data_IF_930795138807
#
_entry.id   IF_930795138807
#
_cell.length_a   1.000
_cell.length_b   1.000
_cell.length_c   1.000
_cell.angle_alpha   90.00
_cell.angle_beta   90.00
_cell.angle_gamma   90.00
#
_symmetry.space_group_name_H-M   'P 1'
#
loop_
_entity.id
_entity.type
_entity.pdbx_description
1 polymer ?
#
# COMPACT_ATOMS: atom_id res chain seq x y z
N UNK A 1 22.84 18.40 -4.22
CA UNK A 1 22.02 17.93 -3.26
C UNK A 1 21.17 16.40 -3.60
N UNK A 2 20.78 15.74 -4.44
CA UNK A 2 20.31 14.22 -4.66
C UNK A 2 21.04 13.29 -3.74
N UNK A 3 22.06 13.45 -4.10
CA UNK A 3 22.94 12.23 -3.45
C UNK A 3 23.33 12.22 -1.91
N UNK A 4 23.25 13.58 -1.25
CA UNK A 4 22.85 14.29 0.10
C UNK A 4 21.92 13.47 0.68
N UNK A 5 20.57 13.48 -0.06
CA UNK A 5 19.53 13.07 0.58
C UNK A 5 18.99 11.80 0.25
N UNK A 6 19.78 11.04 -0.85
CA UNK A 6 19.72 9.65 -0.78
C UNK A 6 20.60 8.89 0.31
N UNK A 7 21.41 9.50 0.61
CA UNK A 7 22.32 9.06 2.02
C UNK A 7 21.64 9.17 3.42
N UNK A 8 20.33 10.53 3.06
CA UNK A 8 19.84 10.59 4.43
C UNK A 8 18.17 9.99 4.28
N UNK A 9 17.70 9.35 3.41
CA UNK A 9 16.92 8.55 3.18
C UNK A 9 16.55 7.25 4.14
N UNK A 10 15.67 7.06 4.85
CA UNK A 10 15.10 6.16 6.05
C UNK A 10 16.06 6.45 7.20
N UNK A 11 16.75 7.42 7.19
CA UNK A 11 17.27 7.69 8.44
C UNK A 11 16.34 8.55 9.49
N UNK A 12 16.39 8.26 10.84
CA UNK A 12 15.17 8.67 12.12
C UNK A 12 15.14 10.39 11.35
N UNK A 13 14.29 11.26 12.32
CA UNK A 13 13.80 12.60 12.13
C UNK A 13 14.92 13.28 12.70
N UNK A 14 15.33 12.52 14.35
CA UNK A 14 16.35 12.65 15.44
C UNK A 14 17.60 12.60 15.35
N UNK A 15 17.98 11.76 14.17
CA UNK A 15 19.62 11.81 13.63
C UNK A 15 20.40 12.91 13.50
N UNK A 16 21.15 13.34 13.96
CA UNK A 16 22.21 14.57 13.80
C UNK A 16 22.31 14.93 12.77
N UNK A 17 22.78 13.93 11.09
CA UNK A 17 22.83 14.13 9.88
C UNK A 17 21.72 14.86 9.48
N UNK A 18 20.55 14.62 9.86
CA UNK A 18 19.45 14.84 9.51
C UNK A 18 19.07 16.41 9.75
N UNK A 19 19.24 16.89 11.28
CA UNK A 19 19.31 17.73 12.08
C UNK A 19 19.66 18.93 11.52
N UNK A 20 21.61 18.61 10.97
CA UNK A 20 22.54 19.18 10.60
C UNK A 20 22.09 19.75 8.86
N UNK A 21 21.66 18.84 8.26
CA UNK A 21 21.04 19.00 6.98
C UNK A 21 20.21 19.94 7.14
N UNK A 22 18.71 19.64 7.83
CA UNK A 22 17.59 20.49 7.75
C UNK A 22 18.18 22.28 8.06
N UNK A 23 19.01 22.44 9.45
CA UNK A 23 19.84 23.41 9.61
C UNK A 23 20.05 23.96 8.45
N UNK A 24 21.36 23.72 8.00
CA UNK A 24 22.46 24.14 6.72
C UNK A 24 21.54 24.58 5.64
N UNK A 25 20.23 24.20 5.13
CA UNK A 25 19.51 24.26 3.94
C UNK A 25 18.32 25.20 4.63
N UNK A 26 18.03 25.59 5.80
CA UNK A 26 17.23 26.59 6.02
C UNK A 26 15.51 25.88 6.16
N UNK A 27 15.91 24.53 6.75
CA UNK A 27 13.96 23.83 6.84
C UNK A 27 14.35 24.37 8.09
N UNK A 28 12.71 24.42 8.40
CA UNK A 28 12.15 24.87 9.74
C UNK A 28 12.08 23.31 10.38
N UNK A 29 12.55 22.76 11.48
CA UNK A 29 12.31 21.49 12.39
C UNK A 29 10.98 21.59 12.68
N UNK A 30 10.42 20.49 12.50
CA UNK A 30 8.75 20.48 13.13
C UNK A 30 8.78 20.62 14.69
N UNK A 31 8.26 21.60 15.56
CA UNK A 31 7.60 21.52 16.77
C UNK A 31 7.80 20.07 17.02
N UNK A 32 6.64 18.98 16.51
CA UNK A 32 6.38 17.80 16.78
C UNK A 32 7.01 16.65 15.92
N UNK A 33 8.22 16.36 15.93
CA UNK A 33 9.24 15.65 15.34
C UNK A 33 8.24 14.17 15.33
N UNK A 34 7.86 13.98 16.33
CA UNK A 34 7.14 12.58 16.27
C UNK A 34 5.39 12.45 16.07
N UNK A 35 5.20 11.22 15.83
CA UNK A 35 3.88 10.80 15.11
C UNK A 35 3.33 10.22 16.55
N UNK A 36 1.72 10.56 16.81
CA UNK A 36 0.88 10.06 17.53
C UNK A 36 -0.29 9.22 16.61
N UNK A 37 -0.01 8.31 17.34
CA UNK A 37 -1.08 7.27 16.60
C UNK A 37 -2.82 7.80 17.44
N UNK A 38 -3.33 8.83 17.95
CA UNK A 38 -4.13 9.19 18.48
C UNK A 38 -4.88 10.32 17.25
N UNK A 39 -3.31 10.90 16.46
CA UNK A 39 -3.81 11.69 15.26
C UNK A 39 -4.09 10.39 14.38
N UNK A 40 -4.99 10.89 13.04
CA UNK A 40 -4.96 9.97 11.65
C UNK A 40 -3.51 9.93 10.94
N UNK A 41 -2.71 11.34 11.37
CA UNK A 41 -1.77 11.46 10.21
C UNK A 41 -0.86 10.78 10.78
N UNK A 42 -0.06 9.82 9.76
CA UNK A 42 0.71 8.71 9.98
C UNK A 42 1.89 9.22 8.86
N UNK A 43 2.16 10.28 8.76
CA UNK A 43 3.17 11.21 8.30
C UNK A 43 2.96 12.74 8.31
N UNK A 44 4.05 13.59 8.16
CA UNK A 44 4.11 14.40 7.99
C UNK A 44 5.11 14.96 6.68
N UNK A 45 5.27 16.63 6.37
CA UNK A 45 6.22 17.49 5.18
C UNK A 45 6.61 18.40 6.07
N UNK A 46 7.80 18.30 5.61
CA UNK A 46 8.31 19.43 5.83
C UNK A 46 9.29 20.51 4.52
N UNK A 47 8.30 21.37 4.51
CA UNK A 47 8.46 21.99 3.10
C UNK A 47 9.54 23.15 2.80
N UNK A 48 10.17 23.25 2.18
CA UNK A 48 10.97 24.17 1.75
C UNK A 48 11.11 25.11 0.78
N UNK A 49 10.50 26.02 0.31
CA UNK A 49 9.91 26.30 -1.00
C UNK A 49 10.65 27.62 -1.59
N UNK A 50 11.96 27.88 -1.00
CA UNK A 50 13.06 28.78 -1.48
C UNK A 50 14.05 27.70 -1.97
N UNK A 51 13.77 26.16 -1.80
CA UNK A 51 14.34 25.61 -2.53
C UNK A 51 13.61 24.60 -3.64
N UNK A 52 12.41 24.50 -3.29
CA UNK A 52 11.89 23.74 -4.14
C UNK A 52 11.85 22.55 -3.77
N UNK A 53 12.02 22.16 -2.99
CA UNK A 53 12.42 20.94 -1.85
C UNK A 53 11.27 20.48 -0.71
N UNK A 54 10.60 19.25 -0.73
CA UNK A 54 9.65 18.65 0.77
C UNK A 54 10.13 17.54 1.13
N UNK A 55 10.06 17.44 2.27
CA UNK A 55 10.95 16.20 3.11
C UNK A 55 9.62 15.59 3.59
N UNK A 56 9.11 14.60 3.71
CA UNK A 56 7.82 13.59 4.16
C UNK A 56 8.81 12.91 5.21
N UNK A 57 8.70 12.71 6.59
CA UNK A 57 8.94 12.11 7.55
C UNK A 57 7.55 11.16 8.00
N UNK A 58 7.78 10.43 7.84
CA UNK A 58 6.85 8.90 8.00
C UNK A 58 7.03 8.42 9.03
N UNK A 59 6.27 7.51 9.61
CA UNK A 59 6.08 5.61 10.14
C UNK A 59 6.05 4.63 9.45
N UNK A 60 7.52 4.00 9.47
CA UNK A 60 7.57 2.79 7.93
C UNK A 60 7.02 2.20 8.36
N UNK A 61 5.53 1.37 8.35
CA UNK A 61 5.33 0.04 8.50
C UNK A 61 5.62 -0.96 7.40
N UNK A 62 5.77 -0.66 5.92
CA UNK A 62 5.70 -1.41 5.04
C UNK A 62 6.44 -1.30 3.98
N UNK A 63 7.90 -1.17 4.79
CA UNK A 63 8.94 -1.07 4.16
C UNK A 63 10.00 -2.22 5.37
N UNK A 64 10.17 -3.51 4.53
CA UNK A 64 11.16 -4.32 5.68
C UNK A 64 12.41 -4.05 5.86
N UNK A 65 12.94 -3.21 5.55
CA UNK A 65 14.42 -3.08 6.18
C UNK A 65 14.14 -1.15 7.02
N UNK A 66 13.04 -0.93 7.02
CA UNK A 66 12.63 0.18 8.13
C UNK A 66 11.40 -0.07 8.63
N UNK A 67 11.39 -0.83 9.93
CA UNK A 67 10.23 -1.09 10.72
C UNK A 67 10.10 0.38 11.35
N UNK A 68 8.55 -0.08 11.86
CA UNK A 68 7.82 0.97 12.50
C UNK A 68 8.87 1.21 14.30
N UNK A 69 9.30 2.63 14.47
CA UNK A 69 9.87 2.86 15.27
C UNK A 69 9.16 3.55 16.28
N UNK A 70 9.24 2.98 17.41
CA UNK A 70 8.14 3.31 19.12
C UNK A 70 9.14 4.21 19.50
N UNK A 71 8.54 5.05 20.22
CA UNK A 71 8.98 6.35 20.88
C UNK A 71 8.79 6.35 22.55
N UNK A 72 9.86 6.84 23.36
CA UNK A 72 9.46 6.31 24.55
C UNK A 72 8.23 6.59 25.39
N UNK A 73 7.04 7.08 24.64
CA UNK A 73 6.00 6.92 25.30
C UNK A 73 5.20 6.11 24.40
N UNK A 74 3.80 5.32 25.14
CA UNK A 74 3.08 4.21 24.18
C UNK A 74 2.43 5.40 23.15
N UNK A 75 1.93 4.93 21.99
CA UNK A 75 1.44 6.17 20.87
C UNK A 75 1.93 6.55 20.03
N UNK A 76 3.16 6.91 20.62
CA UNK A 76 4.24 7.96 19.69
C UNK A 76 5.16 7.42 18.77
N UNK A 77 6.04 7.42 17.66
CA UNK A 77 6.25 7.02 16.91
C UNK A 77 7.16 7.97 16.75
N UNK A 78 8.76 7.33 15.79
CA UNK A 78 9.95 8.14 15.82
C UNK A 78 9.32 8.35 13.60
N UNK A 79 9.50 9.08 13.50
CA UNK A 79 9.15 8.94 12.24
C UNK A 79 11.01 8.94 11.35
N UNK A 80 11.05 8.35 9.81
CA UNK A 80 11.84 8.72 9.68
C UNK A 80 11.50 9.30 7.53
N UNK A 81 12.89 9.68 7.62
CA UNK A 81 12.66 10.09 6.03
C UNK A 81 12.20 9.50 5.15
N UNK A 82 10.92 9.45 4.65
CA UNK A 82 10.47 8.15 3.83
C UNK A 82 10.10 8.45 2.27
N UNK A 83 10.23 10.34 1.82
CA UNK A 83 10.16 10.76 0.56
C UNK A 83 10.72 12.17 0.67
N UNK A 84 11.36 12.23 -0.31
CA UNK A 84 11.72 13.72 -1.12
C UNK A 84 11.36 14.06 -2.53
N UNK A 85 10.46 15.51 -2.17
CA UNK A 85 10.24 15.69 -3.70
C UNK A 85 10.66 17.51 -3.89
N UNK A 86 10.93 16.92 -5.27
CA UNK A 86 11.03 18.50 -6.03
C UNK A 86 10.29 19.03 -6.63
N UNK A 87 9.57 19.71 -6.77
CA UNK A 87 8.29 20.65 -7.51
C UNK A 87 8.90 21.56 -8.21
N UNK A 88 10.23 21.85 -8.34
CA UNK A 88 10.92 23.15 -9.37
C UNK A 88 12.46 22.54 -9.14
N UNK A 89 13.59 23.01 -9.92
CA UNK A 89 14.85 23.21 -9.78
C UNK A 89 15.81 24.52 -9.07
N UNK A 90 14.83 24.94 -8.22
CA UNK A 90 15.20 26.12 -7.02
C UNK A 90 16.58 25.78 -6.21
N UNK A 91 17.08 24.41 -5.95
CA UNK A 91 18.07 23.74 -5.13
C UNK A 91 19.40 23.28 -5.89
N UNK A 92 19.26 23.64 -7.66
CA UNK A 92 20.28 23.32 -8.31
C UNK A 92 20.52 21.60 -8.48
N UNK A 93 19.46 21.12 -8.22
CA UNK A 93 19.76 19.31 -7.75
C UNK A 93 20.28 18.82 -9.46
N UNK A 94 21.33 17.96 -9.59
CA UNK A 94 21.67 17.35 -10.68
C UNK A 94 20.87 16.26 -9.95
N UNK A 95 20.03 16.15 -11.05
CA UNK A 95 19.20 14.63 -11.27
C UNK A 95 19.64 13.58 -11.99
N UNK A 96 19.72 12.09 -11.73
CA UNK A 96 19.95 10.77 -12.24
C UNK A 96 19.96 10.95 -13.98
N UNK A 97 20.54 10.62 -14.82
CA UNK A 97 20.92 10.73 -16.36
C UNK A 97 20.61 11.60 -16.73
N UNK A 98 20.95 13.16 -16.10
CA UNK A 98 20.95 14.65 -16.58
C UNK A 98 19.16 14.85 -16.62
N UNK A 99 18.47 14.54 -16.12
CA UNK A 99 17.25 14.96 -16.13
C UNK A 99 16.72 16.44 -15.61
N UNK A 100 15.98 16.72 -15.70
CA UNK A 100 15.44 18.32 -15.42
C UNK A 100 13.87 18.35 -15.68
N UNK A 101 13.07 19.65 -15.25
CA UNK A 101 11.82 19.65 -15.39
C UNK A 101 11.35 19.81 -17.25
N UNK A 102 12.40 20.24 -17.72
CA UNK A 102 11.76 21.08 -19.09
C UNK A 102 11.92 19.42 -20.32
N UNK A 103 12.03 17.93 -19.63
CA UNK A 103 11.74 17.04 -20.15
C UNK A 103 10.49 17.16 -20.64
N UNK A 104 10.21 16.70 -21.82
CA UNK A 104 8.90 15.98 -22.09
C UNK A 104 8.72 14.69 -22.51
N UNK A 105 7.09 13.79 -22.50
CA UNK A 105 7.04 12.85 -22.56
C UNK A 105 7.73 11.66 -23.17
N UNK A 106 7.76 12.15 -24.59
CA UNK A 106 8.78 11.05 -25.45
C UNK A 106 10.20 11.01 -25.07
N UNK A 107 10.88 12.24 -24.62
CA UNK A 107 12.47 12.33 -24.42
C UNK A 107 12.47 11.17 -22.88
N UNK A 108 11.60 11.81 -22.30
CA UNK A 108 11.61 10.99 -20.77
C UNK A 108 11.07 9.12 -21.47
N UNK A 109 10.20 8.96 -22.28
CA UNK A 109 10.42 7.66 -23.02
C UNK A 109 11.60 7.16 -23.08
N UNK A 110 12.47 7.96 -24.19
CA UNK A 110 13.76 7.64 -25.21
C UNK A 110 14.66 6.97 -23.73
N UNK A 111 14.50 7.85 -22.39
CA UNK A 111 15.87 8.07 -21.31
C UNK A 111 15.09 6.87 -20.11
N UNK A 112 14.28 6.60 -20.17
CA UNK A 112 13.42 6.33 -18.92
C UNK A 112 12.70 4.89 -19.36
N UNK A 113 12.37 4.04 -20.48
CA UNK A 113 11.73 3.30 -20.81
C UNK A 113 10.70 3.83 -21.22
N UNK A 114 9.23 2.81 -21.58
CA UNK A 114 7.60 3.21 -21.01
C UNK A 114 7.18 2.98 -18.99
N UNK A 115 6.86 4.37 -18.90
CA UNK A 115 5.90 5.20 -17.41
C UNK A 115 5.86 3.14 -16.65
N UNK A 116 5.51 3.45 -15.30
CA UNK A 116 5.36 2.04 -14.68
C UNK A 116 4.06 2.28 -14.01
N UNK A 117 3.58 3.85 -14.38
CA UNK A 117 2.07 3.77 -13.65
C UNK A 117 1.66 4.60 -14.63
N UNK A 118 0.20 4.64 -15.09
CA UNK A 118 -0.44 5.28 -15.28
C UNK A 118 -1.72 5.50 -14.70
N UNK A 119 -2.68 6.75 -14.76
CA UNK A 119 -3.78 7.09 -14.11
C UNK A 119 -5.12 5.71 -13.89
N UNK A 120 -4.96 5.30 -15.36
CA UNK A 120 -5.83 4.38 -15.67
C UNK A 120 -5.40 3.22 -14.66
N UNK A 121 -4.54 2.95 -14.79
CA UNK A 121 -4.32 1.50 -13.58
C UNK A 121 -4.64 1.71 -12.33
N UNK A 122 -5.13 2.60 -11.81
CA UNK A 122 -5.67 2.99 -10.75
C UNK A 122 -6.87 2.85 -10.33
N UNK A 123 -7.72 3.64 -11.38
CA UNK A 123 -9.20 3.50 -11.56
C UNK A 123 -9.66 4.46 -12.92
N UNK A 124 -10.62 3.95 -13.82
CA UNK A 124 -11.18 4.89 -14.63
C UNK A 124 -11.53 6.26 -13.83
N UNK A 125 -11.86 6.56 -13.12
CA UNK A 125 -12.18 7.64 -12.35
C UNK A 125 -10.86 8.92 -12.69
N UNK A 126 -9.81 8.59 -12.51
CA UNK A 126 -8.88 8.93 -12.65
C UNK A 126 -8.23 9.12 -14.26
N UNK A 127 -9.21 9.22 -15.02
CA UNK A 127 -9.12 9.46 -16.46
C UNK A 127 -9.54 10.66 -16.58
N UNK A 128 -9.17 11.34 -17.54
CA UNK A 128 -9.77 12.76 -17.96
C UNK A 128 -11.13 12.76 -18.99
N UNK A 129 -11.81 13.42 -19.02
CA UNK A 129 -13.16 13.34 -19.46
C UNK A 129 -13.47 12.78 -20.54
N UNK A 130 -12.11 12.83 -21.56
CA UNK A 130 -12.24 12.01 -22.94
C UNK A 130 -11.72 10.97 -23.14
N UNK A 131 -11.22 10.44 -21.74
CA UNK A 131 -10.75 8.91 -21.47
C UNK A 131 -9.23 8.99 -21.64
N UNK A 132 -8.33 9.86 -21.91
CA UNK A 132 -7.01 9.80 -21.84
C UNK A 132 -6.82 9.89 -20.02
N UNK A 133 -5.30 9.28 -20.25
CA UNK A 133 -4.59 9.18 -19.12
C UNK A 133 -4.53 10.97 -18.15
N UNK A 134 -4.43 11.09 -16.99
CA UNK A 134 -4.20 12.27 -16.24
C UNK A 134 -2.77 12.44 -15.51
N UNK A 135 -2.03 11.63 -16.12
CA UNK A 135 -0.72 11.21 -15.55
C UNK A 135 -0.39 10.32 -15.75
N UNK A 136 1.09 10.00 -15.74
CA UNK A 136 1.88 8.90 -15.88
C UNK A 136 3.14 8.99 -14.96
N UNK A 137 3.55 7.95 -14.18
CA UNK A 137 4.88 8.00 -13.48
C UNK A 137 5.99 7.22 -13.93
N UNK A 138 7.81 7.46 -13.67
CA UNK A 138 8.33 6.57 -13.58
C UNK A 138 8.59 6.16 -12.33
N UNK A 139 9.73 4.74 -11.88
CA UNK A 139 9.84 4.62 -10.84
C UNK A 139 10.99 3.79 -11.01
N UNK A 140 12.19 3.82 -10.84
CA UNK A 140 13.66 3.38 -11.00
C UNK A 140 13.73 2.78 -9.82
N UNK A 141 14.13 1.84 -8.99
CA UNK A 141 15.26 1.41 -8.22
C UNK A 141 16.66 1.93 -8.48
N UNK A 142 17.14 2.47 -6.92
CA UNK A 142 18.63 2.63 -6.84
C UNK A 142 19.10 1.74 -5.94
N UNK A 143 18.67 1.06 -5.17
CA UNK A 143 18.90 -0.10 -4.12
C UNK A 143 18.08 -0.59 -3.75
N UNK A 144 18.26 -2.02 -4.10
CA UNK A 144 16.83 -2.98 -3.95
C UNK A 144 17.19 -3.24 -2.34
N UNK A 145 18.50 -3.67 -2.22
CA UNK A 145 18.39 -3.72 -0.61
C UNK A 145 17.89 -2.84 0.57
N UNK A 146 18.20 -1.51 0.17
CA UNK A 146 17.59 -0.57 0.38
C UNK A 146 16.31 0.34 0.57
N UNK A 147 15.41 -0.84 -0.53
CA UNK A 147 14.83 -0.61 -1.33
C UNK A 147 14.43 1.31 -1.51
N UNK A 148 15.40 1.64 -2.18
CA UNK A 148 15.69 3.34 -2.28
C UNK A 148 15.20 3.38 -3.99
N UNK A 149 14.06 4.13 -4.27
CA UNK A 149 13.59 4.32 -5.53
C UNK A 149 13.49 6.04 -5.56
N UNK A 150 13.67 6.51 -7.15
CA UNK A 150 13.16 7.54 -7.63
C UNK A 150 12.64 7.56 -9.00
N UNK A 151 12.16 8.71 -9.13
CA UNK A 151 11.07 9.00 -10.40
C UNK A 151 11.08 10.40 -10.31
N UNK A 152 9.71 10.28 -11.37
CA UNK A 152 8.99 11.70 -11.69
C UNK A 152 7.41 11.22 -11.85
N UNK A 153 6.88 12.49 -11.78
CA UNK A 153 5.33 12.67 -12.48
C UNK A 153 5.20 13.59 -13.38
N UNK A 154 4.99 13.04 -14.63
CA UNK A 154 4.72 13.57 -15.96
C UNK A 154 2.72 13.66 -15.83
N UNK A 155 2.38 14.89 -16.28
CA UNK A 155 0.66 15.42 -16.49
C UNK A 155 0.21 15.56 -17.53
N UNK A 156 -1.21 15.26 -17.83
CA UNK A 156 -1.90 15.92 -18.92
C UNK A 156 -1.73 17.17 -19.42
N UNK A 157 -0.99 18.17 -18.28
CA UNK A 157 -0.48 19.28 -18.79
C UNK A 157 0.79 19.48 -19.17
N UNK A 158 1.31 18.55 -20.01
CA UNK A 158 2.52 18.46 -20.37
C UNK A 158 3.72 18.86 -19.54
N UNK A 159 3.67 18.68 -18.82
CA UNK A 159 4.80 19.32 -17.56
C UNK A 159 5.34 17.57 -17.01
N UNK A 160 6.50 18.11 -15.98
CA UNK A 160 6.91 17.28 -15.28
C UNK A 160 6.21 17.91 -13.95
N UNK A 161 5.29 17.35 -13.08
CA UNK A 161 5.31 18.13 -12.15
C UNK A 161 5.98 17.94 -10.74
N UNK A 162 6.71 16.79 -10.63
CA UNK A 162 7.67 16.35 -9.51
C UNK A 162 8.84 15.77 -10.12
N UNK A 163 9.87 15.41 -9.24
CA UNK A 163 10.71 14.64 -9.30
C UNK A 163 10.70 13.87 -7.53
N UNK A 164 10.74 12.43 -7.30
CA UNK A 164 10.68 12.51 -6.10
C UNK A 164 11.73 10.64 -5.91
N UNK A 165 12.65 11.18 -4.75
CA UNK A 165 13.38 9.98 -4.07
C UNK A 165 12.55 9.57 -2.77
N UNK A 166 12.72 8.24 -2.75
CA UNK A 166 12.40 7.48 -1.21
C UNK A 166 12.27 6.23 -0.88
N UNK A 167 11.94 5.79 0.00
CA UNK A 167 11.82 4.43 0.42
C UNK A 167 11.03 3.37 -0.41
N UNK A 168 10.83 2.66 -1.32
CA UNK A 168 9.55 1.83 -2.24
C UNK A 168 8.27 1.77 -1.13
N UNK A 169 7.64 2.24 -1.35
CA UNK A 169 6.54 1.92 0.00
C UNK A 169 5.50 1.05 -1.03
N UNK A 170 5.58 0.18 -0.01
CA UNK A 170 4.35 -1.39 -0.50
C UNK A 170 3.09 -0.62 -0.36
N UNK A 171 2.06 -1.09 -0.79
CA UNK A 171 0.48 -0.73 -0.05
C UNK A 171 0.17 -2.38 0.49
N UNK A 172 -0.73 -2.22 1.56
CA UNK A 172 -1.01 -3.82 1.88
C UNK A 172 -2.38 -4.07 1.16
N UNK A 173 -2.15 -5.43 0.68
CA UNK A 173 -3.22 -6.07 -0.10
C UNK A 173 -4.33 -6.53 0.86
N UNK A 174 -4.08 -6.82 2.63
CA UNK A 174 -4.19 -7.25 3.52
C UNK A 174 -3.92 -6.55 5.00
N UNK A 175 -4.84 -5.71 5.10
CA UNK A 175 -4.44 -5.29 6.72
C UNK A 175 -4.95 -6.11 8.21
N UNK A 176 -3.95 -6.79 8.77
CA UNK A 176 -4.90 -7.62 9.33
C UNK A 176 -4.93 -7.51 11.12
N UNK A 177 -3.58 -6.20 11.53
CA UNK A 177 -3.81 -5.82 12.75
C UNK A 177 -3.35 -4.93 13.08
N UNK A 178 -3.21 -3.67 13.58
CA UNK A 178 -2.95 -2.15 13.72
C UNK A 178 -1.39 -2.30 14.38
N UNK A 179 -0.32 -2.55 13.77
CA UNK A 179 0.87 -2.39 14.62
C UNK A 179 0.90 -0.77 14.97
N UNK A 180 0.36 0.05 14.44
CA UNK A 180 0.32 1.67 15.21
C UNK A 180 -0.63 1.04 16.97
N UNK A 181 -1.34 0.47 16.99
CA UNK A 181 -2.02 0.18 18.07
C UNK A 181 -1.63 -0.39 19.22
N UNK A 182 -0.36 -1.10 19.07
CA UNK A 182 0.64 -2.29 19.67
C UNK A 182 -0.22 -3.24 19.98
N UNK A 183 -0.77 -3.60 18.91
CA UNK A 183 -1.45 -4.67 18.24
C UNK A 183 -0.17 -5.71 17.80
N UNK A 184 -0.76 -6.79 18.25
CA UNK A 184 0.11 -7.85 17.89
C UNK A 184 -0.60 -9.43 17.54
N UNK A 185 0.30 -10.04 17.11
CA UNK A 185 -0.81 -11.62 16.41
C UNK A 185 -1.89 -12.21 17.68
N UNK A 186 -1.13 -12.01 18.58
CA UNK A 186 -2.32 -12.82 19.68
C UNK A 186 -3.26 -11.79 20.01
N UNK A 187 -3.21 -10.59 20.28
CA UNK A 187 -4.57 -9.74 20.15
C UNK A 187 -5.11 -9.95 18.87
N UNK A 188 -4.39 -10.38 17.83
CA UNK A 188 -5.18 -10.54 16.71
C UNK A 188 -6.04 -11.93 16.38
N UNK A 189 -5.43 -12.77 16.89
CA UNK A 189 -5.76 -14.16 17.34
C UNK A 189 -6.95 -14.02 18.25
N UNK A 190 -7.36 -13.41 19.24
CA UNK A 190 -8.04 -12.90 20.52
C UNK A 190 -9.37 -12.24 20.07
N UNK A 191 -9.25 -11.71 19.06
CA UNK A 191 -10.44 -10.99 18.84
C UNK A 191 -11.25 -11.32 17.46
N UNK A 192 -12.58 -11.60 17.72
CA UNK A 192 -13.72 -11.93 17.05
C UNK A 192 -14.37 -10.68 15.85
N UNK A 193 -14.31 -10.75 14.70
CA UNK A 193 -14.65 -10.00 13.93
C UNK A 193 -15.00 -10.89 12.86
N UNK A 194 -15.87 -10.01 11.43
CA UNK A 194 -15.83 -10.41 10.30
C UNK A 194 -15.05 -10.18 9.49
N UNK A 195 -14.56 -9.27 8.88
CA UNK A 195 -13.31 -8.92 8.42
C UNK A 195 -12.02 -9.52 8.37
N UNK A 196 -11.48 -10.05 9.36
CA UNK A 196 -10.37 -10.71 9.91
C UNK A 196 -10.67 -12.02 9.80
N UNK A 197 -11.63 -12.87 9.83
CA UNK A 197 -12.72 -13.79 9.16
C UNK A 197 -12.50 -14.22 7.66
N UNK A 198 -13.16 -13.13 7.04
CA UNK A 198 -12.66 -12.97 5.54
C UNK A 198 -11.66 -12.73 5.02
N UNK A 199 -10.37 -12.12 5.49
CA UNK A 199 -9.23 -11.87 5.30
C UNK A 199 -8.53 -13.04 5.22
N UNK A 200 -8.69 -13.98 6.43
CA UNK A 200 -8.19 -15.13 6.66
C UNK A 200 -9.02 -16.68 5.15
N UNK A 201 -10.02 -16.21 5.14
CA UNK A 201 -10.60 -17.59 4.39
C UNK A 201 -9.51 -17.09 2.83
N UNK A 202 -9.97 -15.45 2.33
CA UNK A 202 -9.30 -15.87 0.74
C UNK A 202 -7.88 -16.08 0.97
N UNK A 203 -6.82 -15.69 2.34
CA UNK A 203 -5.30 -16.42 2.37
C UNK A 203 -5.56 -17.64 2.39
N UNK A 204 -6.22 -18.21 2.50
CA UNK A 204 -6.28 -19.69 2.49
C UNK A 204 -6.60 -20.19 1.34
N UNK A 205 -7.79 -19.62 0.16
CA UNK A 205 -7.85 -20.09 -0.60
C UNK A 205 -6.83 -19.73 -2.02
N UNK A 206 -5.80 -18.39 -1.43
CA UNK A 206 -4.70 -18.01 -2.55
C UNK A 206 -3.40 -18.88 -2.00
N UNK A 207 -3.11 -19.37 -0.78
CA UNK A 207 -2.40 -20.68 -0.78
C UNK A 207 -2.70 -21.54 -1.45
N UNK A 208 -4.36 -22.33 -1.31
CA UNK A 208 -4.46 -23.59 -1.51
C UNK A 208 -4.36 -23.47 -3.18
N UNK A 209 -4.07 -22.37 -3.91
CA UNK A 209 -4.75 -21.94 -5.21
C UNK A 209 -3.07 -21.46 -6.15
N UNK A 210 -2.26 -22.04 -4.77
CA UNK A 210 -0.34 -21.55 -5.39
C UNK A 210 -0.35 -20.08 -5.98
N UNK A 211 -1.00 -19.11 -5.01
CA UNK A 211 -0.81 -17.36 -5.95
C UNK A 211 0.20 -17.17 -4.75
N UNK A 212 0.05 -17.41 -3.65
CA UNK A 212 1.53 -17.16 -2.83
C UNK A 212 2.85 -17.20 -3.14
N UNK A 213 4.04 -16.97 -2.55
CA UNK A 213 5.34 -17.07 -2.60
C UNK A 213 5.88 -18.91 -1.78
N UNK A 214 6.49 -19.48 -2.34
CA UNK A 214 6.09 -21.15 -1.84
C UNK A 214 7.21 -20.97 -0.62
N UNK A 215 6.77 -21.58 0.55
CA UNK A 215 7.40 -21.62 1.33
C UNK A 215 6.85 -22.75 2.07
N UNK A 216 7.53 -23.17 3.49
CA UNK A 216 7.67 -24.54 3.69
C UNK A 216 6.16 -24.52 4.85
N UNK A 217 5.80 -23.46 5.31
CA UNK A 217 4.49 -23.20 6.25
C UNK A 217 3.24 -23.06 5.05
N UNK A 218 3.66 -22.24 3.52
CA UNK A 218 2.90 -22.36 2.96
C UNK A 218 2.16 -23.48 2.69
N UNK A 219 2.93 -24.45 1.90
CA UNK A 219 3.22 -26.15 2.09
C UNK A 219 2.12 -26.65 3.05
N UNK A 220 2.62 -26.56 4.38
CA UNK A 220 1.94 -27.27 4.99
C UNK A 220 0.40 -26.50 5.59
N UNK A 221 0.04 -25.39 4.94
CA UNK A 221 -1.09 -25.02 5.06
C UNK A 221 -2.19 -25.59 4.22
N UNK A 222 -1.61 -25.44 3.04
CA UNK A 222 -2.27 -25.95 1.64
C UNK A 222 -2.57 -27.69 2.28
N UNK A 223 -1.66 -28.45 2.85
CA UNK A 223 -1.64 -29.73 2.93
C UNK A 223 -2.88 -29.61 3.71
N UNK A 224 -3.09 -28.62 5.03
CA UNK A 224 -3.94 -29.18 5.72
C UNK A 224 -3.85 -29.28 7.29
N UNK A 225 -2.06 -29.61 7.38
CA UNK A 225 -1.26 -29.44 8.24
C UNK A 225 -1.23 -28.12 9.50
N UNK A 226 -1.53 -27.12 9.29
CA UNK A 226 -1.32 -26.45 9.72
C UNK A 226 -2.47 -25.13 9.41
N UNK A 227 -2.79 -24.21 10.15
CA UNK A 227 -3.94 -23.55 9.75
C UNK A 227 -3.38 -22.27 9.18
N UNK A 228 -4.45 -21.75 8.31
CA UNK A 228 -3.78 -20.37 7.48
C UNK A 228 -3.06 -18.82 8.65
N UNK A 229 -3.69 -19.32 9.44
CA UNK A 229 -2.92 -18.28 10.94
C UNK A 229 -1.72 -18.27 10.88
N UNK A 230 -1.02 -19.63 11.36
CA UNK A 230 0.35 -19.83 11.09
C UNK A 230 1.35 -18.88 9.95
N UNK A 231 0.60 -19.27 8.71
CA UNK A 231 1.65 -18.62 7.80
C UNK A 231 1.73 -16.67 8.42
N UNK A 232 0.11 -16.39 8.21
CA UNK A 232 0.18 -14.73 9.04
C UNK A 232 1.00 -14.76 10.38
N UNK A 233 1.39 -15.91 11.19
CA UNK A 233 2.77 -15.52 12.14
C UNK A 233 3.70 -15.66 11.16
N UNK A 234 4.19 -16.52 10.50
CA UNK A 234 5.37 -16.89 9.60
C UNK A 234 5.60 -15.32 9.17
N UNK A 235 4.38 -14.57 8.57
CA UNK A 235 5.00 -12.71 7.86
C UNK A 235 5.61 -11.80 8.76
N UNK A 236 5.33 -12.16 10.26
CA UNK A 236 5.72 -11.86 11.32
C UNK A 236 5.83 -10.08 11.64
N UNK A 237 4.44 -9.73 10.99
CA UNK A 237 3.58 -8.10 10.25
C UNK A 237 2.39 -8.28 10.76
N UNK A 238 1.73 -6.89 10.47
CA UNK A 238 0.09 -6.61 10.94
C UNK A 238 -0.70 -6.93 9.62
N UNK A 239 -0.23 -7.21 8.40
CA UNK A 239 -0.38 -6.83 7.18
C UNK A 239 0.15 -8.08 6.02
N UNK A 240 -0.25 -7.98 4.92
CA UNK A 240 -0.06 -8.92 3.76
C UNK A 240 0.15 -7.90 2.63
N UNK A 241 1.27 -8.42 1.91
CA UNK A 241 1.76 -7.39 0.65
C UNK A 241 1.97 -8.09 -0.72
N UNK A 242 1.49 -6.93 -1.77
CA UNK A 242 1.09 -7.91 -3.04
C UNK A 242 2.52 -9.04 -3.46
N UNK A 243 3.73 -8.72 -2.97
CA UNK A 243 5.01 -9.02 -3.46
C UNK A 243 5.09 -10.40 -2.33
N UNK A 244 4.00 -10.48 -1.57
CA UNK A 244 3.82 -11.74 -0.96
C UNK A 244 3.21 -12.90 -1.89
N UNK A 245 2.53 -12.63 -2.69
CA UNK A 245 1.74 -12.99 -4.10
C UNK A 245 2.53 -13.56 -5.34
N UNK A 246 3.02 -14.69 -5.89
CA UNK A 246 3.71 -15.00 -6.97
C UNK A 246 2.60 -15.15 -8.39
N UNK A 247 1.53 -15.06 -8.37
CA UNK A 247 1.05 -14.96 -9.26
C UNK A 247 -0.43 -14.13 -8.91
N UNK A 248 -1.22 -13.64 -10.72
CA UNK A 248 -2.40 -12.89 -9.59
C UNK A 248 -2.16 -11.48 -9.45
N UNK A 249 -1.45 -10.82 -9.39
CA UNK A 249 -1.34 -9.76 -8.61
C UNK A 249 -2.66 -8.47 -8.83
N UNK A 250 -2.79 -8.42 -10.37
CA UNK A 250 -3.52 -7.90 -10.83
C UNK A 250 -4.95 -7.99 -10.52
N UNK A 251 -5.56 -9.26 -10.11
CA UNK A 251 -6.66 -9.47 -10.05
C UNK A 251 -6.59 -9.10 -8.31
N UNK A 252 -6.03 -10.03 -7.61
CA UNK A 252 -5.95 -9.02 -6.02
C UNK A 252 -5.84 -7.86 -5.61
N UNK A 253 -5.13 -7.09 -6.28
CA UNK A 253 -4.99 -5.82 -6.02
C UNK A 253 -6.71 -4.96 -6.90
N UNK A 254 -7.07 -5.67 -7.99
CA UNK A 254 -8.39 -4.70 -8.34
C UNK A 254 -10.01 -5.48 -7.66
N UNK A 255 -9.42 -6.32 -6.84
CA UNK A 255 -10.72 -7.36 -6.05
C UNK A 255 -10.32 -7.10 -4.24
N UNK A 256 -9.20 -6.76 -3.94
CA UNK A 256 -8.87 -6.31 -2.28
C UNK A 256 -9.44 -4.54 -2.62
N UNK A 257 -8.76 -3.92 -3.09
CA UNK A 257 -8.61 -2.47 -2.85
C UNK A 257 -9.85 -1.61 -3.97
N UNK A 258 -10.65 -2.31 -4.38
CA UNK A 258 -11.48 -2.21 -5.88
C UNK A 258 -10.94 -1.30 -6.60
N UNK A 259 -10.16 -1.49 -6.75
CA UNK A 259 -9.05 -0.57 -7.85
C UNK A 259 -9.73 -0.78 -9.24
N UNK A 260 -10.41 -1.80 -10.22
CA UNK A 260 -11.42 -2.06 -10.97
C UNK A 260 -12.20 -1.47 -11.38
N UNK A 261 -13.19 -0.19 -10.91
CA UNK A 261 -13.62 1.19 -10.77
C UNK A 261 -15.05 0.71 -11.04
N UNK A 262 -15.46 -0.87 -11.06
CA UNK A 262 -16.34 -1.37 -11.19
C UNK A 262 -17.43 -1.78 -9.78
N UNK A 263 -16.88 -1.02 -9.03
CA UNK A 263 -17.78 -1.38 -7.99
C UNK A 263 -17.87 -2.97 -7.30
N UNK A 264 -16.67 -3.64 -7.48
CA UNK A 264 -16.21 -4.90 -7.15
C UNK A 264 -15.35 -5.20 -5.81
N UNK A 265 -15.92 -4.99 -4.72
CA UNK A 265 -14.61 -5.01 -3.26
C UNK A 265 -15.07 -6.23 -2.97
N UNK A 266 -14.14 -7.53 -2.12
CA UNK A 266 -14.25 -8.68 -1.76
C UNK A 266 -14.68 -8.83 -0.38
N UNK A 267 -14.06 -7.66 0.41
CA UNK A 267 -15.07 -7.49 1.82
C UNK A 267 -16.28 -7.75 1.77
N UNK A 268 -17.03 -6.96 0.98
CA UNK A 268 -18.47 -6.62 0.74
C UNK A 268 -18.91 -8.03 -0.02
N UNK A 269 -18.01 -8.26 -1.58
CA UNK A 269 -19.01 -9.71 -1.62
C UNK A 269 -19.20 -10.70 -0.38
N UNK A 270 -18.28 -10.58 0.37
CA UNK A 270 -17.80 -11.84 1.61
C UNK A 270 -19.10 -11.61 2.26
N UNK A 271 -18.95 -10.36 2.77
CA UNK A 271 -20.56 -9.52 3.53
C UNK A 271 -21.61 -10.53 3.25
N UNK A 272 -21.45 -9.83 1.69
CA UNK A 272 -22.80 -10.56 1.35
C UNK A 272 -23.28 -11.96 1.10
N UNK A 273 -22.56 -12.63 1.04
CA UNK A 273 -22.58 -14.12 1.20
C UNK A 273 -23.52 -14.23 2.20
N UNK A 274 -23.49 -13.64 3.44
CA UNK A 274 -23.70 -14.35 4.85
C UNK A 274 -25.26 -13.61 4.97
N UNK A 275 -25.25 -12.25 4.70
CA UNK A 275 -26.43 -11.19 4.66
C UNK A 275 -27.72 -11.72 4.29
N UNK A 276 -28.88 -12.28 4.68
CA UNK A 276 -30.02 -12.83 3.89
C UNK A 276 -30.52 -11.82 3.09
N UNK A 277 -30.90 -10.69 3.83
CA UNK A 277 -32.03 -10.00 3.52
C UNK A 277 -31.05 -8.45 2.40
N UNK A 278 -31.86 -7.77 1.65
CA UNK A 278 -31.45 -6.92 0.84
C UNK A 278 -31.28 -6.13 1.52
N UNK A 279 -31.76 -5.06 3.06
CA UNK A 279 -31.64 -4.07 4.12
C UNK A 279 -30.25 -4.53 4.61
N UNK A 280 -30.04 -5.76 5.06
CA UNK A 280 -29.08 -5.55 5.55
C UNK A 280 -27.61 -5.76 4.46
N UNK A 281 -27.89 -6.00 3.37
CA UNK A 281 -26.67 -5.82 2.26
C UNK A 281 -26.38 -4.09 2.23
N UNK A 282 -27.54 -3.55 2.25
CA UNK A 282 -27.35 -2.25 1.84
C UNK A 282 -26.67 -1.13 2.90
N UNK A 283 -26.61 -2.09 3.91
CA UNK A 283 -25.89 -1.58 5.20
C UNK A 283 -25.36 -2.59 6.13
N UNK A 284 -24.26 -3.09 5.38
CA UNK A 284 -23.42 -4.24 5.80
C UNK A 284 -22.35 -3.33 7.06
N UNK A 285 -22.59 -2.14 7.15
CA UNK A 285 -21.70 -1.87 8.32
C UNK A 285 -22.14 -1.03 9.28
N UNK A 286 -23.34 -1.80 9.20
CA UNK A 286 -24.74 -1.17 10.51
C UNK A 286 -24.69 -2.25 11.54
N UNK A 287 -24.76 -1.74 12.69
CA UNK A 287 -25.33 -2.82 14.28
C UNK A 287 -25.57 -3.90 13.70
N UNK A 288 -27.01 -3.96 13.29
CA UNK A 288 -27.82 -5.24 12.73
C UNK A 288 -26.84 -6.32 11.74
N UNK A 289 -26.13 -5.45 10.94
CA UNK A 289 -25.31 -6.82 9.97
C UNK A 289 -24.26 -7.02 10.64
N UNK A 290 -23.51 -6.35 11.51
CA UNK A 290 -22.33 -6.83 11.91
C UNK A 290 -22.44 -7.76 13.04
N UNK A 291 -23.67 -7.88 13.65
CA UNK A 291 -24.07 -8.79 14.86
C UNK A 291 -23.79 -10.04 14.29
N UNK A 292 -24.40 -9.92 12.89
CA UNK A 292 -25.08 -11.01 12.26
C UNK A 292 -23.48 -12.04 11.88
N UNK A 293 -23.08 -10.49 11.14
CA UNK A 293 -21.23 -10.87 10.11
C UNK A 293 -20.07 -11.44 11.18
N UNK A 294 -20.50 -10.89 12.66
CA UNK A 294 -19.58 -11.43 13.71
C UNK A 294 -19.82 -12.64 14.64
N UNK A 295 -21.05 -13.06 13.76
CA UNK A 295 -21.55 -14.68 14.46
C UNK A 295 -20.58 -15.61 13.42
N UNK A 296 -20.06 -15.13 12.13
CA UNK A 296 -19.51 -15.96 10.83
C UNK A 296 -18.13 -16.77 11.53
N UNK A 297 -18.50 -17.75 12.00
CA UNK A 297 -17.05 -18.75 12.48
C UNK A 297 -16.14 -18.82 11.41
N UNK A 298 -14.32 -18.96 11.26
CA UNK A 298 -13.73 -19.65 10.27
C UNK A 298 -13.67 -21.25 10.64
N UNK A 299 -14.35 -21.88 9.31
CA UNK A 299 -15.03 -23.62 9.59
C UNK A 299 -14.75 -24.09 8.05
N UNK A 300 -15.14 -24.98 7.61
CA UNK A 300 -14.87 -25.55 6.44
C UNK A 300 -16.42 -24.91 5.64
N UNK A 301 -17.04 -25.29 6.31
CA UNK A 301 -18.67 -24.64 5.23
C UNK A 301 -18.46 -23.31 4.93
N UNK A 302 -18.29 -22.59 5.63
CA UNK A 302 -18.12 -20.97 5.70
C UNK A 302 -16.90 -21.04 4.60
N UNK A 303 -15.91 -21.75 4.90
CA UNK A 303 -14.86 -21.66 4.04
C UNK A 303 -15.17 -21.76 2.20
N UNK A 304 -15.95 -22.84 2.00
CA UNK A 304 -16.49 -23.04 1.23
C UNK A 304 -17.18 -22.67 0.59
N UNK A 305 -18.39 -21.64 0.69
CA UNK A 305 -19.00 -20.61 0.27
C UNK A 305 -17.97 -19.30 -0.28
N UNK A 306 -17.02 -19.09 0.85
CA UNK A 306 -16.03 -17.99 0.40
C UNK A 306 -15.32 -18.34 -0.78
N UNK A 307 -14.67 -19.42 -0.79
CA UNK A 307 -13.88 -20.06 -1.93
C UNK A 307 -14.46 -19.91 -2.98
N UNK A 308 -15.85 -20.80 -2.97
CA UNK A 308 -16.48 -20.96 -4.45
C UNK A 308 -17.03 -19.17 -4.98
N UNK A 309 -17.39 -18.23 -4.18
CA UNK A 309 -17.02 -16.92 -4.71
C UNK A 309 -15.93 -16.43 -5.14
N UNK A 310 -14.60 -16.64 -4.85
CA UNK A 310 -13.47 -15.78 -5.23
C UNK A 310 -13.01 -17.00 -6.56
N UNK A 311 -13.23 -17.82 -6.60
CA UNK A 311 -13.24 -18.32 -7.53
C UNK A 311 -14.07 -17.95 -8.71
N UNK A 312 -15.08 -17.89 -8.64
CA UNK A 312 -16.11 -17.17 -9.79
C UNK A 312 -15.92 -15.78 -10.34
N UNK A 313 -14.97 -15.15 -8.92
CA UNK A 313 -14.73 -13.44 -9.38
C UNK A 313 -13.54 -13.41 -10.15
N UNK A 314 -12.52 -14.38 -9.88
CA UNK A 314 -11.09 -14.61 -10.38
C UNK A 314 -10.91 -15.07 -12.27
N UNK A 315 -12.64 -16.08 -12.25
CA UNK A 315 -13.20 -16.29 -13.80
C UNK A 315 -13.29 -14.78 -14.44
N UNK A 316 -14.48 -14.05 -13.70
CA UNK A 316 -14.80 -12.89 -14.26
C UNK A 316 -13.51 -12.26 -15.10
N UNK A 317 -12.58 -12.14 -13.78
CA UNK A 317 -11.27 -10.81 -13.69
C UNK A 317 -10.68 -11.55 -15.35
N UNK A 318 -10.60 -12.84 -15.23
CA UNK A 318 -9.71 -13.06 -16.24
C UNK A 318 -10.44 -13.12 -17.88
N UNK A 319 -11.70 -13.46 -17.94
CA UNK A 319 -12.81 -13.19 -18.78
C UNK A 319 -13.01 -11.68 -19.51
N UNK A 320 -12.88 -10.48 -18.73
CA UNK A 320 -13.20 -9.06 -19.03
C UNK A 320 -13.10 -8.18 -17.98
N UNK A 321 -12.19 -8.82 -17.16
CA UNK A 321 -11.46 -7.45 -16.20
C UNK A 321 -12.55 -6.55 -15.32
N UNK A 322 -13.64 -7.49 -14.91
CA UNK A 322 -15.03 -6.94 -14.33
C UNK A 322 -15.82 -6.34 -15.12
N UNK A 323 -15.27 -5.62 -16.33
CA UNK A 323 -15.88 -4.75 -16.79
C UNK A 323 -17.98 -5.42 -17.02
N UNK A 324 -18.33 -6.45 -17.03
CA UNK A 324 -19.08 -6.90 -17.47
C UNK A 324 -19.65 -7.87 -15.68
N UNK A 325 -19.56 -7.35 -14.46
CA UNK A 325 -19.60 -8.11 -13.64
C UNK A 325 -20.30 -7.06 -13.04
N UNK A 326 -21.85 -7.90 -11.99
CA UNK A 326 -22.27 -7.30 -10.99
C UNK A 326 -21.61 -7.41 -9.68
N UNK A 327 -22.09 -6.65 -8.45
CA UNK A 327 -21.94 -6.85 -7.57
C UNK A 327 -23.72 -7.64 -7.13
N UNK A 328 -22.82 -8.68 -6.29
CA UNK A 328 -23.93 -9.68 -5.55
C UNK A 328 -25.00 -9.11 -4.81
#
# INVERSE_FOLDING_TARGET
MFNILTSLIGLRIDDNRIIEFLEKNGFKYPKKPFISNRSTDTSYWVENKKLGVDLLFQAQTYVPGYSLIQGDKKGIFVPVLGRVRWYNNKSKTEFPLGLDFSYNFESLKEKLGEPGIKSSDISPIWLNDDGSESFYRWEIILDDERSHVWGLEYTDNQVIKDFSLGLKYQMPAFYLYSEWGYENFENFMSRHNFDRTADLMFLQWAIERDLVKPSVIATEVKEGKLPVTEWVRALNRGYVLESDFSAEGRFIDAYTANLSGNDILYSRDAAYTFLETPELKQNDYGEAAKKLLNEVSYNEDNYKKIKSLIDKRLTEYKDHGFRQSKQI
#
